data_IF_256854239311
#
_entry.id   IF_256854239311
#
_cell.length_a   1.000
_cell.length_b   1.000
_cell.length_c   1.000
_cell.angle_alpha   90.00
_cell.angle_beta   90.00
_cell.angle_gamma   90.00
#
_symmetry.space_group_name_H-M   'P 1'
#
loop_
_entity.id
_entity.type
_entity.pdbx_description
1 polymer ?
#
# COMPACT_ATOMS: atom_id res chain seq x y z
N UNK A 1 -38.51 -13.97 51.42
CA UNK A 1 -38.19 -13.65 50.36
C UNK A 1 -38.87 -14.16 48.97
N UNK A 2 -38.92 -13.72 47.89
CA UNK A 2 -40.00 -14.35 47.28
C UNK A 2 -39.31 -15.33 46.12
N UNK A 3 -39.56 -16.72 45.88
CA UNK A 3 -39.19 -17.43 44.97
C UNK A 3 -39.75 -16.91 43.36
N UNK A 4 -38.66 -16.91 42.56
CA UNK A 4 -39.08 -16.64 41.49
C UNK A 4 -39.53 -18.33 40.08
N UNK A 5 -40.82 -18.02 39.76
CA UNK A 5 -40.70 -19.49 38.98
C UNK A 5 -41.05 -18.93 37.83
N UNK A 6 -39.88 -19.42 36.71
CA UNK A 6 -39.59 -19.42 35.66
C UNK A 6 -39.67 -20.88 35.07
N UNK A 7 -40.26 -20.64 33.76
CA UNK A 7 -41.10 -21.78 33.09
C UNK A 7 -39.48 -22.03 32.37
N UNK A 8 -39.07 -23.20 32.26
CA UNK A 8 -37.78 -23.80 31.37
C UNK A 8 -38.09 -23.65 30.07
N UNK A 9 -39.38 -23.20 29.08
CA UNK A 9 -39.37 -22.90 28.56
C UNK A 9 -39.02 -21.75 27.87
N UNK A 10 -39.36 -21.33 28.26
CA UNK A 10 -39.19 -19.67 28.48
C UNK A 10 -37.32 -19.07 28.77
N UNK A 11 -36.94 -20.20 29.76
CA UNK A 11 -35.19 -19.83 29.73
C UNK A 11 -34.61 -21.25 28.77
N UNK A 12 -35.01 -21.50 28.09
CA UNK A 12 -34.68 -22.01 26.59
C UNK A 12 -34.61 -21.06 25.46
N UNK A 13 -35.84 -20.55 25.56
CA UNK A 13 -35.89 -19.91 24.76
C UNK A 13 -35.06 -18.32 25.10
N UNK A 14 -34.55 -18.05 25.89
CA UNK A 14 -33.74 -16.43 25.90
C UNK A 14 -32.27 -17.75 25.91
N UNK A 15 -32.23 -18.71 26.61
CA UNK A 15 -30.54 -18.81 25.62
C UNK A 15 -30.60 -19.22 24.50
N UNK A 16 -31.74 -19.46 23.58
CA UNK A 16 -31.19 -19.67 21.84
C UNK A 16 -31.31 -18.72 21.85
N UNK A 17 -31.79 -17.36 22.16
CA UNK A 17 -31.79 -16.09 21.58
C UNK A 17 -30.33 -14.82 21.50
N UNK A 18 -29.83 -15.91 23.15
CA UNK A 18 -28.52 -14.94 23.64
C UNK A 18 -27.25 -15.89 22.58
N UNK A 19 -27.17 -17.11 22.53
CA UNK A 19 -26.44 -17.81 21.33
C UNK A 19 -26.68 -17.50 20.00
N UNK A 20 -27.55 -16.39 19.47
CA UNK A 20 -27.77 -16.61 18.22
C UNK A 20 -27.37 -15.39 17.85
N UNK A 21 -27.36 -14.13 18.99
CA UNK A 21 -27.07 -12.82 18.82
C UNK A 21 -25.35 -12.96 19.24
N UNK A 22 -25.22 -13.73 19.88
CA UNK A 22 -24.00 -13.94 20.11
C UNK A 22 -23.03 -14.40 18.82
N UNK A 23 -23.42 -15.37 18.13
CA UNK A 23 -22.84 -16.10 17.07
C UNK A 23 -23.11 -15.03 15.37
N UNK A 24 -24.39 -14.18 15.76
CA UNK A 24 -24.54 -13.15 14.92
C UNK A 24 -23.56 -12.32 14.70
N UNK A 25 -23.06 -11.64 16.41
CA UNK A 25 -21.49 -10.44 16.55
C UNK A 25 -20.70 -11.00 16.35
N UNK A 26 -20.22 -12.25 16.89
CA UNK A 26 -18.75 -13.00 16.10
C UNK A 26 -18.93 -12.85 14.53
N UNK A 27 -19.64 -13.63 13.78
CA UNK A 27 -19.84 -13.68 12.26
C UNK A 27 -19.17 -11.85 11.74
N UNK A 28 -20.14 -11.06 12.47
CA UNK A 28 -19.91 -9.69 11.94
C UNK A 28 -18.01 -9.24 12.42
N UNK A 29 -18.15 -9.12 13.40
CA UNK A 29 -16.59 -8.80 13.91
C UNK A 29 -15.38 -9.52 12.66
N UNK A 30 -15.74 -10.88 12.84
CA UNK A 30 -14.56 -11.34 11.65
C UNK A 30 -14.55 -10.96 10.55
N UNK A 31 -16.14 -10.48 9.85
CA UNK A 31 -16.00 -9.33 8.44
C UNK A 31 -15.26 -8.65 8.41
N UNK A 32 -15.25 -7.62 9.46
CA UNK A 32 -15.01 -6.28 9.80
C UNK A 32 -13.76 -6.82 9.78
N UNK A 33 -13.09 -7.64 10.29
CA UNK A 33 -11.45 -7.86 10.26
C UNK A 33 -10.99 -8.13 9.17
N UNK A 34 -11.48 -9.07 8.37
CA UNK A 34 -11.65 -9.81 6.46
C UNK A 34 -11.41 -8.56 5.90
N UNK A 35 -12.27 -8.00 6.25
CA UNK A 35 -12.68 -5.91 5.44
C UNK A 35 -11.79 -5.31 5.75
N UNK A 36 -11.19 -4.87 6.82
CA UNK A 36 -9.99 -4.29 7.39
C UNK A 36 -8.62 -4.58 6.70
N UNK A 37 -8.19 -6.18 6.78
CA UNK A 37 -7.30 -6.34 6.09
C UNK A 37 -7.15 -6.25 4.57
N UNK A 38 -7.74 -6.71 3.77
CA UNK A 38 -8.17 -6.66 2.67
C UNK A 38 -8.11 -5.43 2.14
N UNK A 39 -8.66 -4.68 2.90
CA UNK A 39 -8.29 -2.68 2.71
C UNK A 39 -6.75 -2.77 2.73
N UNK A 40 -6.01 -2.91 3.93
CA UNK A 40 -4.74 -2.71 4.21
C UNK A 40 -3.99 -3.17 3.10
N UNK A 41 -4.22 -4.86 2.55
CA UNK A 41 -3.43 -4.79 1.76
C UNK A 41 -3.22 -4.52 0.44
N UNK A 42 -4.52 -4.13 -0.05
CA UNK A 42 -4.60 -3.16 -1.32
C UNK A 42 -4.40 -1.66 -1.23
N UNK A 43 -4.41 -0.97 -0.18
CA UNK A 43 -3.74 0.15 0.40
C UNK A 43 -2.08 -0.14 0.04
N UNK A 44 -1.44 -1.17 0.76
CA UNK A 44 0.04 -1.15 0.35
C UNK A 44 0.03 -1.44 -0.81
N UNK A 45 -0.27 -2.67 -1.66
CA UNK A 45 -0.08 -2.69 -3.01
C UNK A 45 -0.09 -1.60 -4.00
N UNK A 46 -0.89 -0.51 -3.68
CA UNK A 46 -0.76 0.47 -4.49
C UNK A 46 0.04 1.43 -3.97
N UNK A 47 0.40 1.19 -2.91
CA UNK A 47 1.86 2.09 -2.84
C UNK A 47 2.89 1.57 -3.23
N UNK A 48 3.11 0.81 -3.09
CA UNK A 48 4.20 -0.38 -3.77
C UNK A 48 4.35 -0.14 -4.98
N UNK A 49 3.32 -0.05 -5.92
CA UNK A 49 3.13 0.01 -7.55
C UNK A 49 3.74 1.83 -7.92
N UNK A 50 2.96 2.67 -7.03
CA UNK A 50 3.77 4.07 -6.71
C UNK A 50 4.88 4.19 -6.85
N UNK A 51 5.55 3.48 -5.93
CA UNK A 51 7.09 3.90 -5.51
C UNK A 51 7.77 3.32 -6.66
N UNK A 52 7.66 2.23 -7.26
CA UNK A 52 8.30 1.80 -8.37
C UNK A 52 8.14 2.57 -9.00
N UNK A 53 6.81 2.83 -9.67
CA UNK A 53 6.26 3.77 -10.56
C UNK A 53 7.73 5.18 -10.52
N UNK A 54 7.75 5.65 -9.45
CA UNK A 54 9.04 7.25 -9.35
C UNK A 54 9.94 6.17 -9.15
N UNK A 55 10.53 5.49 -9.11
CA UNK A 55 11.61 5.05 -8.77
C UNK A 55 12.63 4.87 -10.64
N UNK A 56 11.43 4.46 -11.23
CA UNK A 56 11.82 4.39 -12.32
C UNK A 56 11.62 5.45 -13.19
N UNK A 57 10.64 7.20 -13.03
CA UNK A 57 10.79 8.17 -13.30
C UNK A 57 12.24 8.28 -12.91
N UNK A 58 12.57 8.69 -12.12
CA UNK A 58 14.03 9.09 -11.00
C UNK A 58 15.27 8.26 -11.69
N UNK A 59 15.29 7.35 -12.45
CA UNK A 59 16.43 6.28 -13.07
C UNK A 59 16.07 6.62 -14.72
N UNK A 60 15.20 7.31 -15.57
CA UNK A 60 14.87 7.99 -16.42
C UNK A 60 15.54 9.39 -16.48
N UNK A 61 15.27 9.90 -15.40
CA UNK A 61 16.16 11.41 -15.39
C UNK A 61 17.18 11.50 -15.05
N UNK A 62 17.76 10.86 -14.54
CA UNK A 62 19.02 10.20 -14.12
C UNK A 62 20.05 10.26 -15.40
N UNK A 63 19.79 9.03 -16.03
CA UNK A 63 20.17 8.76 -17.38
C UNK A 63 20.27 9.57 -18.34
N UNK A 64 18.84 10.58 -18.19
CA UNK A 64 18.56 11.90 -19.45
C UNK A 64 19.78 12.55 -18.69
N UNK A 65 20.28 12.95 -17.76
CA UNK A 65 21.04 13.66 -17.12
C UNK A 65 22.12 13.57 -17.56
N UNK A 66 22.91 12.07 -17.32
CA UNK A 66 23.81 11.68 -17.67
C UNK A 66 24.25 11.74 -19.32
N UNK A 67 23.65 11.49 -20.19
CA UNK A 67 23.44 12.01 -21.44
C UNK A 67 24.11 12.91 -21.54
N UNK A 68 23.05 14.16 -21.00
CA UNK A 68 23.65 15.37 -21.34
C UNK A 68 24.78 15.72 -21.32
N UNK A 69 24.97 15.91 -19.87
CA UNK A 69 26.98 15.56 -19.36
C UNK A 69 27.33 15.20 -20.62
N UNK A 70 27.56 13.74 -20.76
CA UNK A 70 28.22 12.90 -21.46
C UNK A 70 28.47 13.65 -22.75
N UNK A 71 27.02 14.66 -23.87
CA UNK A 71 27.67 15.24 -24.88
C UNK A 71 28.27 16.50 -24.39
N UNK A 72 27.95 17.59 -23.12
CA UNK A 72 28.42 18.20 -23.19
C UNK A 72 30.48 18.06 -22.98
N UNK A 73 30.51 17.23 -22.32
CA UNK A 73 31.87 16.66 -22.34
C UNK A 73 32.80 16.48 -23.60
N UNK A 74 32.02 15.58 -24.51
CA UNK A 74 32.48 15.72 -25.49
C UNK A 74 32.96 16.99 -26.84
N UNK A 75 31.86 17.70 -26.60
CA UNK A 75 32.14 19.24 -27.21
C UNK A 75 32.70 19.83 -26.67
N UNK A 76 33.41 20.20 -25.20
CA UNK A 76 34.66 20.86 -24.75
C UNK A 76 35.79 19.63 -25.65
N UNK A 77 35.84 18.66 -25.20
CA UNK A 77 36.97 17.73 -25.95
C UNK A 77 36.84 18.42 -27.36
N UNK A 78 35.94 18.31 -27.94
CA UNK A 78 36.78 18.76 -29.55
C UNK A 78 36.69 20.64 -29.42
N UNK A 79 36.38 21.55 -28.79
CA UNK A 79 36.86 22.39 -28.71
C UNK A 79 38.11 22.75 -28.33
N UNK A 80 38.53 22.10 -26.87
CA UNK A 80 39.89 22.10 -26.74
C UNK A 80 40.77 21.47 -27.93
N UNK A 81 40.55 20.52 -28.96
CA UNK A 81 41.18 19.85 -29.85
C UNK A 81 41.50 21.33 -30.98
N UNK A 82 40.22 22.16 -31.37
CA UNK A 82 40.30 23.42 -32.38
C UNK A 82 41.72 24.23 -32.46
N UNK A 83 41.15 24.74 -30.38
CA UNK A 83 42.54 25.73 -29.62
C UNK A 83 43.67 24.99 -30.01
N UNK A 84 43.98 23.87 -29.84
CA UNK A 84 45.03 23.07 -29.92
C UNK A 84 45.70 23.10 -31.44
N UNK A 85 45.07 23.05 -32.54
CA UNK A 85 45.04 23.31 -33.92
C UNK A 85 45.78 24.65 -34.10
N UNK A 86 45.05 25.59 -33.80
CA UNK A 86 45.40 26.94 -33.90
C UNK A 86 46.01 27.73 -33.24
N UNK A 87 46.91 27.08 -32.43
CA UNK A 87 48.27 27.29 -31.63
C UNK A 87 49.44 26.59 -32.19
N UNK A 88 49.12 26.00 -32.74
CA UNK A 88 50.57 25.64 -33.65
C UNK A 88 50.63 25.51 -35.34
#
# INVERSE_FOLDING_TARGET
>A
MGQIQINPGDLKGLIGNMKGSMTSFLNTADAMDIQFSENTLKFTNTLETRFNDLKGQLQDMANGTIASYSHMSSNIDQMTEVDRCILF
#
